data_IF_653423674594
#
_entry.id   IF_653423674594
#
_cell.length_a   1.000
_cell.length_b   1.000
_cell.length_c   1.000
_cell.angle_alpha   90.00
_cell.angle_beta   90.00
_cell.angle_gamma   90.00
#
_symmetry.space_group_name_H-M   'P 1'
#
loop_
_entity.id
_entity.type
_entity.pdbx_description
1 polymer ?
#
# COMPACT_ATOMS: atom_id res chain seq x y z
N UNK A 1 19.65 -16.32 -15.85
CA UNK A 1 18.53 -15.68 -15.22
C UNK A 1 18.95 -15.00 -14.46
N UNK A 2 19.57 -13.62 -15.05
CA UNK A 2 20.10 -12.58 -14.13
C UNK A 2 18.84 -11.63 -13.27
N UNK A 3 18.38 -12.19 -12.42
CA UNK A 3 17.29 -11.37 -11.64
C UNK A 3 17.76 -10.44 -10.76
N UNK A 4 18.03 -9.36 -10.64
CA UNK A 4 19.07 -8.70 -9.32
C UNK A 4 17.64 -8.74 -8.42
N UNK A 5 18.10 -9.44 -6.98
CA UNK A 5 17.62 -9.49 -5.82
C UNK A 5 16.86 -8.54 -5.36
N UNK A 6 15.58 -8.61 -5.83
CA UNK A 6 14.92 -7.32 -5.35
C UNK A 6 15.25 -6.89 -4.12
N UNK A 7 15.60 -5.81 -3.00
CA UNK A 7 15.69 -5.84 -1.92
C UNK A 7 14.38 -6.54 -0.67
N UNK A 8 15.09 -6.91 -0.05
CA UNK A 8 14.11 -7.69 1.13
C UNK A 8 13.09 -7.18 2.09
N UNK A 9 13.56 -5.96 1.53
CA UNK A 9 13.49 -5.24 3.10
C UNK A 9 12.85 -3.71 2.73
N UNK A 10 12.27 -3.59 1.32
CA UNK A 10 11.66 -2.37 0.79
C UNK A 10 9.86 -2.64 1.46
N UNK A 11 10.07 -1.69 2.33
CA UNK A 11 8.80 -1.19 2.90
C UNK A 11 7.87 0.07 2.13
N UNK A 12 6.24 -0.25 1.74
CA UNK A 12 5.61 0.60 1.13
C UNK A 12 4.47 1.23 2.12
N UNK A 13 4.63 2.14 2.14
CA UNK A 13 3.47 3.03 2.85
C UNK A 13 2.31 3.37 1.75
N UNK A 14 0.91 2.49 2.24
CA UNK A 14 -0.43 2.73 1.55
C UNK A 14 -1.28 3.81 2.53
N UNK A 15 -1.77 4.67 1.42
CA UNK A 15 -2.85 5.81 1.86
C UNK A 15 -3.80 5.27 1.18
N UNK A 16 -4.87 5.35 2.09
CA UNK A 16 -6.19 5.00 1.32
C UNK A 16 -7.36 5.96 1.83
N UNK A 17 -7.74 6.38 0.89
CA UNK A 17 -8.60 7.60 1.09
C UNK A 17 -10.40 6.86 0.80
N UNK A 18 -11.11 7.35 1.96
CA UNK A 18 -12.86 6.63 1.46
C UNK A 18 -13.54 7.43 1.76
N UNK A 19 -15.08 7.24 0.86
CA UNK A 19 -16.15 8.10 1.97
C UNK A 19 -16.74 7.58 2.83
N UNK A 20 -16.87 8.02 4.43
CA UNK A 20 -17.13 7.60 5.31
C UNK A 20 -19.09 7.99 5.40
N UNK A 21 -19.40 7.19 6.40
CA UNK A 21 -21.14 7.15 6.11
C UNK A 21 -21.65 8.26 6.45
N UNK A 22 -20.88 9.42 6.92
CA UNK A 22 -21.49 10.72 6.94
C UNK A 22 -21.23 11.76 5.79
N UNK A 23 -20.74 11.19 4.87
CA UNK A 23 -20.27 12.15 3.76
C UNK A 23 -19.23 12.95 3.95
N UNK A 24 -18.15 12.39 5.28
CA UNK A 24 -16.97 12.79 5.25
C UNK A 24 -16.06 11.99 4.40
N UNK A 25 -14.16 12.70 4.05
CA UNK A 25 -13.40 12.10 3.58
C UNK A 25 -12.79 11.17 5.05
N UNK A 26 -12.87 10.04 5.21
CA UNK A 26 -11.44 9.32 6.03
C UNK A 26 -10.60 8.76 5.29
N UNK A 27 -9.26 8.21 5.83
CA UNK A 27 -8.10 7.99 5.57
C UNK A 27 -7.76 6.62 6.06
N UNK A 28 -7.18 5.64 6.08
CA UNK A 28 -6.28 4.91 6.49
C UNK A 28 -4.72 4.48 5.93
N UNK A 29 -4.10 4.18 7.15
CA UNK A 29 -2.40 3.95 6.11
C UNK A 29 -2.17 2.54 6.89
N UNK A 30 -1.51 2.19 6.17
CA UNK A 30 -0.43 0.37 5.78
C UNK A 30 1.23 0.56 5.75
N UNK A 31 1.86 0.19 6.71
CA UNK A 31 2.99 -0.40 5.91
C UNK A 31 3.09 -1.63 5.89
N UNK A 32 3.36 -1.86 5.11
CA UNK A 32 3.85 -2.99 4.40
C UNK A 32 4.97 -3.55 3.17
N UNK A 33 5.82 -4.77 3.18
CA UNK A 33 6.48 -4.92 2.23
C UNK A 33 6.27 -5.15 0.92
N UNK A 34 6.99 -5.08 -0.02
CA UNK A 34 6.93 -4.93 -1.69
C UNK A 34 6.61 -6.12 -2.11
N UNK A 35 5.76 -6.77 -1.83
CA UNK A 35 5.96 -8.52 -2.02
C UNK A 35 3.98 -8.56 -2.24
N UNK A 36 4.02 -9.82 -2.92
CA UNK A 36 2.87 -10.21 -3.32
C UNK A 36 1.39 -9.46 -2.45
N UNK A 37 1.68 -9.45 -1.71
CA UNK A 37 0.73 -9.29 -0.37
C UNK A 37 0.42 -7.60 -0.78
N UNK A 38 0.92 -6.83 -1.14
CA UNK A 38 0.68 -5.34 -1.69
C UNK A 38 -0.74 -5.91 -2.91
N UNK A 39 0.17 -6.43 -3.95
CA UNK A 39 -1.35 -6.36 -5.09
C UNK A 39 -2.61 -7.40 -4.66
N UNK A 40 -2.75 -8.03 -3.42
CA UNK A 40 -3.95 -8.59 -2.87
C UNK A 40 -4.56 -7.39 -1.88
N UNK A 41 -3.98 -6.47 -1.25
CA UNK A 41 -3.87 -5.20 -0.67
C UNK A 41 -5.05 -4.34 -1.62
N UNK A 42 -4.13 -4.18 -2.75
CA UNK A 42 -4.64 -3.05 -3.85
C UNK A 42 -5.60 -3.59 -4.41
N UNK A 43 -5.62 -5.29 -4.85
CA UNK A 43 -7.05 -5.99 -5.16
C UNK A 43 -8.55 -5.73 -4.24
N UNK A 44 -8.23 -5.75 -3.28
CA UNK A 44 -9.07 -5.35 -1.56
C UNK A 44 -9.86 -4.14 -1.88
N UNK A 45 -8.86 -2.88 -1.93
CA UNK A 45 -9.08 -1.58 -1.96
C UNK A 45 -9.70 -0.58 -2.89
N UNK A 46 -9.16 -0.78 -3.83
CA UNK A 46 -10.15 -0.82 -5.61
C UNK A 46 -11.20 -0.27 -5.55
N UNK A 47 -11.98 -1.13 -5.30
CA UNK A 47 -13.53 -1.14 -5.07
C UNK A 47 -14.31 -0.18 -4.10
N UNK A 48 -13.08 0.37 -3.11
CA UNK A 48 -13.83 1.53 -2.06
C UNK A 48 -13.50 2.45 -1.70
N UNK A 49 -12.47 3.05 -2.54
CA UNK A 49 -11.94 4.35 -2.62
C UNK A 49 -10.57 4.06 -3.67
N UNK A 50 -10.09 5.70 -3.08
CA UNK A 50 -9.01 6.16 -3.85
C UNK A 50 -7.84 5.89 -3.18
N UNK A 51 -6.85 5.29 -3.82
CA UNK A 51 -5.34 4.56 -2.95
C UNK A 51 -4.00 5.30 -3.41
N UNK A 52 -3.39 5.97 -2.70
CA UNK A 52 -1.92 6.41 -3.10
C UNK A 52 -0.69 5.51 -2.32
N UNK A 53 0.20 4.91 -3.15
CA UNK A 53 1.61 4.15 -2.63
C UNK A 53 2.35 4.68 -2.35
N UNK A 54 3.36 5.30 -1.43
CA UNK A 54 4.57 5.85 -1.58
C UNK A 54 5.53 4.87 -1.49
N UNK A 55 6.70 4.53 -1.95
CA UNK A 55 7.91 3.23 -1.73
C UNK A 55 8.71 4.43 -1.26
N UNK A 56 9.81 3.69 -0.07
CA UNK A 56 11.02 3.94 0.22
C UNK A 56 10.65 4.28 1.78
N UNK A 57 11.09 3.51 3.24
CA UNK A 57 11.60 3.78 4.18
C UNK A 57 11.88 2.08 4.55
N UNK A 58 13.24 2.54 4.83
CA UNK A 58 14.16 1.21 5.17
C UNK A 58 13.74 1.10 7.24
N UNK A 59 13.91 -0.08 7.23
CA UNK A 59 13.36 -1.30 8.54
C UNK A 59 14.91 -1.01 8.60
N UNK A 60 16.12 -0.60 9.34
CA UNK A 60 17.30 -0.56 9.87
C UNK A 60 16.84 -1.54 10.95
#
# INVERSE_FOLDING_TARGET
VSGSERPENIMCRIRLFYECSDGSMGFAEHLMPYSEDIAGFIKHWKTGGRMVITEYFDLV
#
